data_IF_071311938922
#
_entry.id   IF_071311938922
#
_cell.length_a   1.000
_cell.length_b   1.000
_cell.length_c   1.000
_cell.angle_alpha   90.00
_cell.angle_beta   90.00
_cell.angle_gamma   90.00
#
_symmetry.space_group_name_H-M   'P 1'
#
loop_
_entity.id
_entity.type
_entity.pdbx_description
1 polymer ?
#
# COMPACT_ATOMS: atom_id res chain seq x y z
N UNK A 1 44.62 -20.10 30.26
CA UNK A 1 44.20 -20.17 28.32
C UNK A 1 42.69 -20.60 28.35
N UNK A 2 41.73 -21.12 29.35
CA UNK A 2 40.55 -21.04 29.77
C UNK A 2 39.90 -19.35 29.19
N UNK A 3 40.39 -18.47 30.34
CA UNK A 3 39.87 -17.09 29.95
C UNK A 3 40.31 -16.36 28.81
N UNK A 4 41.37 -16.51 27.91
CA UNK A 4 41.72 -16.22 26.61
C UNK A 4 40.49 -16.83 25.93
N UNK A 5 39.86 -17.69 26.17
CA UNK A 5 38.65 -18.51 25.01
C UNK A 5 37.49 -18.15 25.64
N UNK A 6 37.80 -17.91 27.04
CA UNK A 6 36.20 -17.19 27.39
C UNK A 6 36.28 -15.41 26.72
N UNK A 7 37.21 -15.30 27.16
CA UNK A 7 37.23 -13.59 26.73
C UNK A 7 36.86 -13.32 24.60
N UNK A 8 37.70 -14.27 24.39
CA UNK A 8 37.25 -14.65 22.58
C UNK A 8 35.82 -14.71 22.44
N UNK A 9 35.08 -15.65 23.14
CA UNK A 9 33.54 -15.63 23.22
C UNK A 9 32.76 -14.84 23.76
N UNK A 10 33.03 -13.81 24.46
CA UNK A 10 32.32 -12.95 25.31
C UNK A 10 32.68 -11.82 24.04
N UNK A 11 34.16 -11.24 23.24
CA UNK A 11 33.54 -10.45 22.61
C UNK A 11 33.27 -10.29 21.31
N UNK A 12 33.03 -11.86 20.76
CA UNK A 12 32.34 -12.57 19.62
C UNK A 12 30.48 -12.08 19.81
N UNK A 13 30.08 -12.16 21.14
CA UNK A 13 28.94 -12.32 21.84
C UNK A 13 28.42 -10.69 21.61
N UNK A 14 29.56 -9.58 21.99
CA UNK A 14 29.47 -8.24 22.43
C UNK A 14 29.22 -7.79 20.95
N UNK A 15 29.82 -8.44 19.79
CA UNK A 15 30.22 -8.20 18.18
C UNK A 15 29.01 -8.66 17.04
N UNK A 16 28.18 -9.34 17.58
CA UNK A 16 26.57 -10.33 17.47
C UNK A 16 25.99 -9.03 17.96
N UNK A 17 25.91 -8.89 19.02
CA UNK A 17 24.43 -7.88 20.25
C UNK A 17 24.95 -6.21 19.32
N UNK A 18 26.13 -5.86 18.99
CA UNK A 18 26.25 -4.42 18.60
C UNK A 18 25.94 -4.54 16.75
N UNK A 19 26.24 -5.42 15.76
CA UNK A 19 25.86 -5.81 14.84
C UNK A 19 24.09 -5.93 14.49
N UNK A 20 23.37 -6.56 15.66
CA UNK A 20 22.25 -7.03 15.94
C UNK A 20 21.54 -5.23 15.80
N UNK A 21 21.82 -4.51 16.79
CA UNK A 21 21.30 -2.96 17.48
C UNK A 21 21.70 -2.42 16.27
N UNK A 22 23.26 -2.05 15.30
CA UNK A 22 22.87 -1.30 14.40
C UNK A 22 22.49 -1.45 13.18
N UNK A 23 21.92 -3.00 12.64
CA UNK A 23 20.88 -3.60 12.25
C UNK A 23 19.38 -3.10 12.16
N UNK A 24 19.22 -2.67 13.51
CA UNK A 24 17.99 -2.94 14.00
C UNK A 24 17.73 -0.82 13.96
N UNK A 25 18.65 0.22 14.01
CA UNK A 25 19.04 0.97 14.22
C UNK A 25 18.74 1.29 12.12
N UNK A 26 19.82 1.11 11.43
CA UNK A 26 19.77 1.24 9.86
C UNK A 26 18.14 0.90 9.70
N UNK A 27 17.36 -0.46 10.15
CA UNK A 27 16.10 -0.61 9.71
C UNK A 27 14.71 0.63 10.28
N UNK A 28 15.07 0.94 11.13
CA UNK A 28 14.41 2.06 11.91
C UNK A 28 14.66 3.54 11.04
N UNK A 29 15.62 3.87 10.70
CA UNK A 29 16.11 4.96 9.91
C UNK A 29 15.59 4.61 8.48
N UNK A 30 15.68 3.75 7.86
CA UNK A 30 15.14 3.08 6.36
C UNK A 30 13.30 3.00 6.51
N UNK A 31 12.76 2.73 7.67
CA UNK A 31 11.58 2.52 7.85
C UNK A 31 11.20 4.02 8.34
N UNK A 32 11.65 5.35 8.83
CA UNK A 32 10.87 6.94 9.06
C UNK A 32 11.33 7.27 7.84
N UNK A 33 12.36 7.24 7.16
CA UNK A 33 12.36 7.38 5.98
C UNK A 33 11.20 7.30 4.77
N UNK A 34 10.67 6.21 5.07
CA UNK A 34 9.53 5.37 3.73
C UNK A 34 8.37 5.82 4.39
N UNK A 35 8.18 6.40 5.56
CA UNK A 35 7.26 6.81 6.15
C UNK A 35 6.65 8.72 5.75
N UNK A 36 7.79 9.12 5.62
CA UNK A 36 8.45 10.46 5.09
C UNK A 36 7.73 10.89 3.57
N UNK A 37 8.53 9.79 2.92
CA UNK A 37 7.94 10.21 1.52
C UNK A 37 6.71 9.27 1.27
N UNK A 38 6.31 9.11 1.80
CA UNK A 38 4.27 8.27 2.15
C UNK A 38 3.69 9.72 2.16
N UNK A 39 4.15 10.34 3.91
CA UNK A 39 3.65 11.53 4.12
C UNK A 39 3.47 12.71 2.94
N UNK A 40 4.84 12.63 1.83
CA UNK A 40 4.61 13.87 1.54
C UNK A 40 3.85 13.71 -0.07
N UNK A 41 4.08 11.91 -0.40
CA UNK A 41 3.22 11.89 -1.70
C UNK A 41 1.82 11.75 -1.52
N UNK A 42 1.02 11.68 0.36
CA UNK A 42 0.13 11.73 0.45
C UNK A 42 -0.89 12.95 0.53
N UNK A 43 0.18 14.21 0.83
CA UNK A 43 0.02 15.75 1.09
C UNK A 43 -0.20 16.25 -0.17
N UNK A 44 0.61 15.87 -1.17
CA UNK A 44 0.41 15.59 -3.12
C UNK A 44 -0.84 15.64 -3.62
N UNK A 45 -1.31 14.39 -3.47
CA UNK A 45 -2.10 13.76 -3.77
C UNK A 45 -3.55 14.68 -3.05
N UNK A 46 -3.47 15.05 -1.72
CA UNK A 46 -4.33 15.45 -1.52
C UNK A 46 -5.05 16.97 -2.18
N UNK A 47 -3.68 17.48 -2.03
CA UNK A 47 -3.60 18.92 -2.49
C UNK A 47 -4.04 19.05 -4.50
N UNK A 48 -3.94 17.26 -5.26
CA UNK A 48 -4.48 17.26 -6.28
C UNK A 48 -5.86 17.19 -6.35
N UNK A 49 -6.58 16.43 -5.32
CA UNK A 49 -7.57 16.19 -4.90
C UNK A 49 -8.68 17.35 -4.69
N UNK A 50 -8.14 17.97 -3.97
CA UNK A 50 -8.37 19.90 -3.46
C UNK A 50 -8.73 20.57 -5.02
N UNK A 51 -7.36 20.64 -5.80
CA UNK A 51 -7.52 21.11 -6.65
C UNK A 51 -9.04 20.79 -7.93
N UNK A 52 -8.43 19.50 -7.88
CA UNK A 52 -10.16 18.41 -8.71
C UNK A 52 -11.31 18.69 -8.56
N UNK A 53 -11.30 18.84 -7.07
CA UNK A 53 -12.59 19.60 -6.50
C UNK A 53 -12.51 21.05 -6.74
N UNK A 54 -12.41 21.55 -6.88
CA UNK A 54 -12.43 23.05 -7.36
C UNK A 54 -13.01 23.59 -8.57
N UNK A 55 -11.92 22.29 -9.66
CA UNK A 55 -12.42 22.78 -10.83
C UNK A 55 -13.53 22.00 -11.21
N UNK A 56 -14.62 20.98 -10.38
CA UNK A 56 -15.44 20.41 -10.63
C UNK A 56 -16.99 21.67 -9.88
N UNK A 57 -16.31 21.82 -8.95
CA UNK A 57 -17.27 23.10 -7.99
C UNK A 57 -17.52 24.49 -9.17
N UNK A 58 -16.40 24.55 -9.37
CA UNK A 58 -16.64 25.76 -10.29
C UNK A 58 -17.00 25.43 -11.88
N UNK A 59 -16.84 24.43 -12.43
CA UNK A 59 -16.98 24.18 -14.13
C UNK A 59 -18.45 23.66 -14.30
N UNK A 60 -19.20 22.97 -13.06
CA UNK A 60 -20.41 21.54 -12.78
C UNK A 60 -21.12 22.29 -11.90
N UNK A 61 -20.83 23.02 -10.82
CA UNK A 61 -22.14 23.14 -9.72
C UNK A 61 -22.05 22.07 -8.85
N UNK A 62 -21.12 21.55 -8.69
CA UNK A 62 -21.46 20.63 -8.21
C UNK A 62 -21.27 20.62 -6.10
N UNK A 63 -21.92 20.76 -5.31
CA UNK A 63 -22.21 21.12 -4.07
C UNK A 63 -21.66 19.36 -2.94
N UNK A 64 -21.08 19.88 -1.80
CA UNK A 64 -20.13 19.15 -0.94
C UNK A 64 -21.29 17.99 -0.73
N UNK A 65 -22.65 18.17 -0.52
CA UNK A 65 -23.15 17.19 -0.13
C UNK A 65 -23.66 16.29 -1.50
N UNK A 66 -23.31 16.52 -2.26
CA UNK A 66 -23.37 15.60 -3.55
C UNK A 66 -22.05 14.80 -3.55
N UNK A 67 -21.19 15.23 -3.26
CA UNK A 67 -20.07 14.44 -3.23
C UNK A 67 -19.50 13.38 -1.92
N UNK A 68 -20.48 13.83 -0.77
CA UNK A 68 -20.28 13.02 0.34
C UNK A 68 -21.47 12.07 0.71
N UNK A 69 -22.62 12.04 -0.87
CA UNK A 69 -23.02 10.97 -0.99
C UNK A 69 -22.69 10.30 -1.94
N UNK A 70 -21.99 10.62 -2.95
CA UNK A 70 -20.78 9.67 -3.59
C UNK A 70 -19.63 8.89 -3.13
N UNK A 71 -19.67 9.65 -2.18
CA UNK A 71 -18.01 8.94 -1.28
C UNK A 71 -19.06 7.79 -0.77
N UNK A 72 -19.99 7.95 0.04
CA UNK A 72 -20.63 6.57 0.95
C UNK A 72 -21.64 5.82 -0.08
N UNK A 73 -22.11 6.28 -1.30
CA UNK A 73 -22.50 5.01 -2.82
C UNK A 73 -21.06 4.41 -2.67
N UNK A 74 -19.62 5.17 -2.93
CA UNK A 74 -18.36 4.02 -3.39
C UNK A 74 -18.34 3.41 -2.06
N UNK A 75 -18.25 3.97 -1.00
CA UNK A 75 -17.52 3.02 0.38
C UNK A 75 -18.39 1.62 0.07
N UNK A 76 -19.85 1.70 0.13
CA UNK A 76 -20.95 0.56 0.55
C UNK A 76 -21.12 -0.04 -1.13
N UNK A 77 -20.55 0.26 -1.78
CA UNK A 77 -20.16 -0.83 -2.98
C UNK A 77 -19.06 -2.01 -2.79
N UNK A 78 -18.77 -1.79 -2.28
CA UNK A 78 -17.43 -2.82 -2.08
C UNK A 78 -17.92 -3.69 -0.24
N UNK A 79 -18.97 -3.61 0.13
CA UNK A 79 -19.42 -4.43 0.83
C UNK A 79 -19.14 -3.95 2.57
N UNK A 80 -18.36 -2.90 3.05
CA UNK A 80 -18.16 -2.85 4.26
C UNK A 80 -17.59 -1.00 4.15
N UNK A 81 -18.45 -0.29 5.09
CA UNK A 81 -18.34 0.46 5.20
C UNK A 81 -16.81 1.23 6.56
N UNK A 82 -15.95 0.09 5.47
CA UNK A 82 -14.59 1.06 6.39
C UNK A 82 -13.54 2.48 6.11
N UNK A 83 -14.30 3.17 4.48
CA UNK A 83 -13.21 3.94 4.08
C UNK A 83 -12.27 3.13 3.44
N UNK A 84 -12.38 2.15 2.74
CA UNK A 84 -10.97 1.42 1.81
C UNK A 84 -12.14 0.52 0.85
N UNK A 85 -11.22 0.60 0.11
CA UNK A 85 -11.80 -0.07 -1.39
C UNK A 85 -11.47 -1.71 -1.31
N UNK A 86 -12.81 -2.37 -1.19
CA UNK A 86 -12.05 -3.57 -0.49
C UNK A 86 -12.16 -4.27 -2.00
N UNK A 87 -10.26 -4.87 -2.20
CA UNK A 87 -10.06 -5.50 -3.43
C UNK A 87 -11.06 -6.99 -3.46
N UNK A 88 -11.94 -7.16 -4.13
CA UNK A 88 -12.76 -8.31 -4.52
C UNK A 88 -11.73 -8.85 -5.47
N UNK A 89 -11.96 -10.34 -5.27
CA UNK A 89 -10.96 -10.98 -5.92
C UNK A 89 -11.82 -11.54 -7.59
N UNK A 90 -10.99 -11.23 -8.50
CA UNK A 90 -11.22 -11.09 -9.92
C UNK A 90 -11.25 -12.76 -10.40
N UNK A 91 -12.65 -12.70 -11.33
CA UNK A 91 -12.60 -13.98 -12.10
C UNK A 91 -11.45 -13.92 -13.57
N UNK A 92 -10.98 -14.67 -13.61
CA UNK A 92 -10.13 -14.88 -14.66
C UNK A 92 -10.98 -15.12 -16.49
N UNK A 93 -10.71 -13.90 -16.90
CA UNK A 93 -11.68 -13.78 -18.73
C UNK A 93 -11.95 -14.67 -19.08
N UNK A 94 -10.47 -15.73 -19.34
CA UNK A 94 -10.45 -16.79 -20.49
C UNK A 94 -10.91 -18.11 -19.13
N UNK A 95 -10.72 -18.26 -18.37
CA UNK A 95 -10.72 -19.97 -18.10
C UNK A 95 -12.08 -19.35 -16.59
N UNK A 96 -12.89 -18.25 -16.33
CA UNK A 96 -13.33 -17.97 -14.92
C UNK A 96 -12.81 -18.34 -13.57
N UNK A 97 -11.53 -19.17 -13.57
CA UNK A 97 -11.17 -19.00 -12.60
C UNK A 97 -10.85 -18.04 -11.26
N UNK A 98 -11.13 -18.21 -10.17
CA UNK A 98 -10.80 -16.90 -9.03
C UNK A 98 -9.31 -16.33 -9.37
N UNK A 99 -8.73 -15.44 -9.69
CA UNK A 99 -7.78 -14.79 -9.57
C UNK A 99 -7.42 -13.72 -8.63
N UNK A 100 -6.01 -14.08 -7.62
CA UNK A 100 -5.55 -12.92 -6.95
C UNK A 100 -4.91 -11.69 -7.88
N UNK A 101 -5.47 -10.20 -7.48
CA UNK A 101 -5.32 -9.55 -8.49
C UNK A 101 -3.56 -9.19 -7.94
N UNK A 102 -2.73 -9.96 -7.23
CA UNK A 102 -1.34 -9.99 -7.49
C UNK A 102 -0.83 -10.31 -8.40
N UNK A 103 -1.78 -11.85 -9.20
CA UNK A 103 -1.15 -12.00 -10.10
C UNK A 103 -1.06 -12.02 -11.37
N UNK A 104 0.08 -11.41 -12.16
CA UNK A 104 -0.60 -10.83 -13.27
C UNK A 104 -1.13 -11.80 -14.35
N UNK A 105 -0.63 -12.80 -13.94
CA UNK A 105 -1.02 -14.20 -14.91
C UNK A 105 -1.61 -14.75 -14.27
N UNK A 106 -2.80 -15.60 -14.64
CA UNK A 106 -3.70 -17.00 -14.04
C UNK A 106 -2.51 -17.63 -14.19
N UNK A 107 -3.15 -18.56 -12.89
CA UNK A 107 -2.27 -19.85 -12.42
C UNK A 107 -2.73 -21.40 -13.37
N UNK A 108 -3.99 -20.75 -13.85
CA UNK A 108 -4.66 -22.05 -14.23
C UNK A 108 -4.96 -21.74 -15.89
N UNK A 109 -4.69 -21.04 -16.65
CA UNK A 109 -4.43 -20.86 -17.91
C UNK A 109 -3.97 -20.11 -18.59
N UNK A 110 -2.90 -19.00 -17.97
CA UNK A 110 -1.96 -18.78 -18.19
C UNK A 110 -1.64 -16.86 -18.93
N UNK A 111 -3.36 -16.92 -18.78
CA UNK A 111 -4.04 -15.30 -19.09
C UNK A 111 -3.33 -14.30 -18.40
N UNK A 112 -2.74 -13.58 -19.27
CA UNK A 112 -2.01 -12.32 -18.65
C UNK A 112 -3.45 -11.09 -18.52
N UNK A 113 -3.48 -10.52 -17.69
CA UNK A 113 -4.38 -9.44 -17.07
C UNK A 113 -3.93 -7.82 -17.13
N UNK A 114 -3.74 -7.63 -18.74
CA UNK A 114 -3.35 -5.89 -18.74
C UNK A 114 -4.11 -4.92 -17.40
N UNK A 115 -3.58 -4.40 -16.40
CA UNK A 115 -4.11 -3.71 -16.36
C UNK A 115 -4.00 -2.44 -16.67
N UNK A 116 -4.44 -1.89 -17.03
CA UNK A 116 -4.80 -0.18 -17.04
C UNK A 116 -4.60 0.39 -15.57
N UNK A 117 -3.65 1.69 -15.32
CA UNK A 117 -3.61 1.79 -14.44
C UNK A 117 -4.83 2.42 -13.17
N UNK A 118 -5.82 2.74 -13.55
CA UNK A 118 -7.11 2.98 -13.46
C UNK A 118 -8.17 1.93 -12.92
N UNK A 119 -7.85 0.98 -13.26
CA UNK A 119 -9.23 -0.09 -13.13
C UNK A 119 -9.17 -0.84 -11.81
N UNK A 120 -8.20 -0.62 -11.62
CA UNK A 120 -7.71 -1.25 -9.78
C UNK A 120 -8.73 -0.34 -8.79
N UNK A 121 -9.22 1.05 -8.84
CA UNK A 121 -9.90 1.17 -8.24
C UNK A 121 -11.41 1.94 -8.36
N UNK A 122 -12.18 0.86 -9.47
CA UNK A 122 -13.20 1.42 -10.53
C UNK A 122 -13.92 0.23 -10.32
N UNK A 123 -13.80 -1.36 -9.92
CA UNK A 123 -14.81 -1.78 -10.29
C UNK A 123 -14.95 -3.29 -8.89
#
# INVERSE_FOLDING_TARGET
MLDILYDIHQNSKIGEADAKASAGLRQAERTGERVADLEERLDKMALLNLALWGLLQEKLGVTDEELMRRVEELDLRDGQLDGRIARAPIDCPDCHRPLHQRHRRCLYCGFELRQNGFEAVTR
#
